data_IF_575008536827
#
_entry.id   IF_575008536827
#
_cell.length_a   1.000
_cell.length_b   1.000
_cell.length_c   1.000
_cell.angle_alpha   90.00
_cell.angle_beta   90.00
_cell.angle_gamma   90.00
#
_symmetry.space_group_name_H-M   'P 1'
#
loop_
_entity.id
_entity.type
_entity.pdbx_description
1 polymer ?
#
# COMPACT_ATOMS: atom_id res chain seq x y z
N UNK A 1 -2.84 -14.03 -2.83
CA UNK A 1 -2.79 -13.74 -4.43
C UNK A 1 -3.34 -12.23 -4.12
N UNK A 2 -2.63 -11.04 -4.81
CA UNK A 2 -2.92 -9.45 -4.43
C UNK A 2 -3.85 -9.54 -5.53
N UNK A 3 -5.32 -8.96 -5.34
CA UNK A 3 -6.60 -8.21 -6.15
C UNK A 3 -6.48 -6.97 -5.94
N UNK A 4 -7.06 -5.64 -6.88
CA UNK A 4 -7.19 -4.59 -6.76
C UNK A 4 -8.48 -4.12 -7.07
N UNK A 5 -9.49 -3.80 -5.90
CA UNK A 5 -10.68 -3.34 -5.32
C UNK A 5 -10.55 -1.73 -5.69
N UNK A 6 -11.58 -1.69 -6.30
CA UNK A 6 -12.42 -0.74 -7.02
C UNK A 6 -13.10 0.15 -6.14
N UNK A 7 -13.30 -0.08 -4.70
CA UNK A 7 -13.74 0.46 -3.94
C UNK A 7 -12.74 1.46 -3.17
N UNK A 8 -12.98 3.02 -3.35
CA UNK A 8 -12.42 4.02 -2.67
C UNK A 8 -12.35 3.85 -0.76
N UNK A 9 -11.17 3.43 -0.17
CA UNK A 9 -11.40 3.36 1.12
C UNK A 9 -10.89 5.01 1.34
N UNK A 10 -11.48 5.62 2.11
CA UNK A 10 -10.69 7.41 2.52
C UNK A 10 -9.36 7.09 3.04
N UNK A 11 -8.67 7.64 2.60
CA UNK A 11 -6.98 8.10 3.19
C UNK A 11 -7.20 9.90 3.05
N UNK A 12 -7.30 10.10 4.62
CA UNK A 12 -7.33 11.48 5.11
C UNK A 12 -5.76 11.82 5.59
N UNK A 13 -5.03 11.11 5.65
CA UNK A 13 -3.54 11.43 6.72
C UNK A 13 -2.30 11.71 5.10
N UNK A 14 -2.26 12.87 5.26
CA UNK A 14 -0.88 12.85 3.97
C UNK A 14 0.01 12.36 4.61
N UNK A 15 1.40 11.84 3.52
CA UNK A 15 3.02 11.11 3.68
C UNK A 15 2.78 11.50 2.27
N UNK A 16 4.57 11.96 2.77
CA UNK A 16 5.23 11.74 1.67
C UNK A 16 6.31 10.53 1.51
N UNK A 17 6.35 10.02 0.51
CA UNK A 17 7.41 8.68 0.29
C UNK A 17 7.92 9.01 -0.94
N UNK A 18 9.25 8.73 -1.35
CA UNK A 18 10.35 8.14 -2.48
C UNK A 18 9.92 7.35 -2.76
N UNK A 19 9.80 6.80 -4.45
CA UNK A 19 10.22 5.89 -5.45
C UNK A 19 10.77 5.96 -5.82
N UNK A 20 11.99 4.83 -6.55
CA UNK A 20 12.27 4.79 -7.66
C UNK A 20 11.90 5.02 -8.84
N UNK A 21 12.40 5.34 -9.80
CA UNK A 21 11.54 5.77 -11.22
C UNK A 21 10.66 4.81 -11.83
N UNK A 22 11.71 3.58 -11.76
CA UNK A 22 11.31 1.92 -12.52
C UNK A 22 9.60 1.88 -11.54
N UNK A 23 9.94 1.82 -9.95
CA UNK A 23 8.92 1.49 -9.34
C UNK A 23 7.58 2.63 -9.59
N UNK A 24 7.68 3.55 -9.92
CA UNK A 24 6.78 4.65 -9.98
C UNK A 24 5.91 4.69 -11.02
N UNK A 25 6.79 4.36 -12.06
CA UNK A 25 6.40 4.22 -13.59
C UNK A 25 5.38 3.16 -13.69
N UNK A 26 5.83 1.73 -13.23
CA UNK A 26 5.42 0.31 -12.75
C UNK A 26 3.78 0.71 -12.15
N UNK A 27 3.81 1.61 -11.06
CA UNK A 27 2.75 1.99 -10.18
C UNK A 27 1.48 2.78 -10.97
N UNK A 28 1.86 3.34 -11.71
CA UNK A 28 1.28 4.31 -12.57
C UNK A 28 0.55 3.58 -13.84
N UNK A 29 1.90 3.07 -14.34
CA UNK A 29 0.92 1.97 -15.43
C UNK A 29 -0.31 1.00 -14.80
N UNK A 30 0.56 0.38 -14.22
CA UNK A 30 -0.95 -0.78 -13.19
C UNK A 30 -2.05 0.28 -12.57
N UNK A 31 -2.08 1.42 -12.16
CA UNK A 31 -3.36 2.18 -11.55
C UNK A 31 -4.40 2.80 -12.57
N UNK A 32 -3.65 3.27 -13.60
CA UNK A 32 -3.74 3.31 -15.27
C UNK A 32 -4.70 2.60 -15.53
N UNK A 33 -4.40 1.35 -15.62
CA UNK A 33 -5.41 0.23 -16.38
C UNK A 33 -6.06 -0.40 -15.65
N UNK A 34 -6.30 -0.06 -14.47
CA UNK A 34 -7.41 -0.56 -13.23
C UNK A 34 -8.16 0.54 -12.95
N UNK A 35 -8.02 1.71 -13.73
CA UNK A 35 -8.50 2.68 -13.74
C UNK A 35 -9.26 3.45 -12.08
N UNK A 36 -7.85 3.02 -11.39
CA UNK A 36 -7.73 3.96 -9.80
C UNK A 36 -6.60 4.39 -10.01
N UNK A 37 -6.64 5.77 -8.25
CA UNK A 37 -5.76 6.51 -8.21
C UNK A 37 -4.16 5.70 -7.51
N UNK A 38 -2.70 6.33 -7.68
CA UNK A 38 -2.05 5.54 -7.24
C UNK A 38 -1.97 5.44 -5.85
N UNK A 39 -2.52 6.89 -5.14
CA UNK A 39 -3.05 6.64 -3.92
C UNK A 39 -3.58 5.22 -3.19
N UNK A 40 -4.85 4.91 -4.01
CA UNK A 40 -5.25 3.70 -3.79
C UNK A 40 -4.38 2.45 -3.74
N UNK A 41 -3.69 2.16 -4.93
CA UNK A 41 -3.19 1.22 -5.39
C UNK A 41 -1.94 1.08 -4.18
N UNK A 42 -1.13 2.12 -3.99
CA UNK A 42 0.01 2.01 -3.05
C UNK A 42 -0.68 1.86 -1.35
N UNK A 43 -2.07 2.23 -1.10
CA UNK A 43 -2.54 1.47 0.19
C UNK A 43 -3.04 0.43 0.14
N UNK A 44 -3.74 -0.56 -1.26
CA UNK A 44 -3.91 -1.95 -1.04
C UNK A 44 -2.55 -2.38 -0.95
N UNK A 45 -1.44 -2.32 -1.65
CA UNK A 45 -0.07 -2.90 -1.75
C UNK A 45 0.42 -3.16 -0.24
N UNK A 46 -0.04 -1.52 0.44
CA UNK A 46 0.35 -1.95 1.94
C UNK A 46 -0.46 -2.55 2.54
N UNK A 47 -1.36 -2.90 2.87
CA UNK A 47 -2.51 -3.47 3.52
C UNK A 47 -2.97 -5.03 2.98
N UNK A 48 -2.39 -5.56 1.46
CA UNK A 48 -1.74 -6.76 1.36
C UNK A 48 -0.60 -7.22 2.15
N UNK A 49 0.29 -6.62 1.94
CA UNK A 49 1.67 -6.69 2.50
C UNK A 49 1.82 -7.00 4.02
N UNK A 50 0.78 -6.18 4.38
CA UNK A 50 0.49 -6.26 6.32
C UNK A 50 -0.28 -7.60 6.37
N UNK A 51 -1.69 -7.52 5.79
CA UNK A 51 -2.24 -9.09 6.27
C UNK A 51 -1.17 -10.45 6.02
N UNK A 52 -0.41 -10.44 5.37
CA UNK A 52 0.57 -11.50 4.72
C UNK A 52 1.52 -11.36 5.24
N UNK A 53 2.29 -10.23 6.10
CA UNK A 53 3.17 -10.43 6.87
C UNK A 53 3.01 -11.64 7.48
N UNK A 54 4.23 -12.80 7.99
CA UNK A 54 4.10 -13.58 9.20
C UNK A 54 4.61 -12.92 10.53
N UNK A 55 3.84 -13.04 11.55
CA UNK A 55 3.50 -12.23 12.98
C UNK A 55 4.97 -11.64 13.09
N UNK A 56 5.08 -10.52 12.83
CA UNK A 56 6.16 -9.45 13.24
C UNK A 56 5.41 -9.39 14.88
N UNK A 57 6.37 -9.78 15.85
CA UNK A 57 5.71 -10.04 16.99
C UNK A 57 6.45 -8.04 17.81
N UNK A 58 5.54 -7.69 16.92
CA UNK A 58 5.08 -5.99 17.23
C UNK A 58 4.32 -5.88 18.69
N UNK A 59 4.56 -6.22 19.70
CA UNK A 59 4.08 -6.11 20.87
C UNK A 59 5.32 -6.84 22.06
N UNK A 60 6.60 -6.89 21.80
CA UNK A 60 7.44 -6.83 23.10
C UNK A 60 8.38 -5.58 22.56
N UNK A 61 8.23 -4.92 23.40
CA UNK A 61 8.14 -4.45 24.72
C UNK A 61 7.39 -3.61 25.10
N UNK A 62 6.45 -4.13 26.55
CA UNK A 62 6.60 -3.12 27.98
C UNK A 62 7.63 -3.15 28.76
N UNK A 63 8.86 -2.32 28.53
CA UNK A 63 10.19 -2.18 29.20
C UNK A 63 9.25 -1.49 30.43
N UNK A 64 8.96 -2.14 31.60
CA UNK A 64 9.14 -1.46 32.80
C UNK A 64 8.95 0.01 33.27
#
# INVERSE_FOLDING_TARGET
>A
MFKIEKSSKSANIPRTIRFTDEMFERLNHIAKNQNISINSLVLQCCQYALDHMQDISIYDDHET
#
